data_IF_627288937335
#
_entry.id   IF_627288937335
#
_cell.length_a   1.000
_cell.length_b   1.000
_cell.length_c   1.000
_cell.angle_alpha   90.00
_cell.angle_beta   90.00
_cell.angle_gamma   90.00
#
_symmetry.space_group_name_H-M   'P 1'
#
loop_
_entity.id
_entity.type
_entity.pdbx_description
1 polymer ?
#
# COMPACT_ATOMS: atom_id res chain seq x y z
N UNK A 1 -43.34 -35.44 25.74
CA UNK A 1 -42.16 -36.44 26.37
C UNK A 1 -42.11 -37.72 25.41
N UNK A 2 -41.18 -37.39 24.51
CA UNK A 2 -40.29 -38.23 23.66
C UNK A 2 -39.08 -38.84 23.88
N UNK A 3 -39.47 -39.98 23.31
CA UNK A 3 -38.04 -41.01 24.05
C UNK A 3 -37.05 -40.98 23.36
N UNK A 4 -35.66 -41.23 23.54
CA UNK A 4 -34.61 -40.27 23.02
C UNK A 4 -33.25 -42.27 22.93
N UNK A 5 -34.23 -43.00 22.20
CA UNK A 5 -33.77 -44.43 22.41
C UNK A 5 -33.78 -45.60 21.69
N UNK A 6 -34.32 -44.91 20.33
CA UNK A 6 -34.54 -45.41 19.27
C UNK A 6 -33.62 -45.32 17.98
N UNK A 7 -32.75 -44.85 17.80
CA UNK A 7 -31.84 -45.02 16.58
C UNK A 7 -30.22 -45.68 16.88
N UNK A 8 -30.04 -46.82 17.26
CA UNK A 8 -29.06 -47.67 17.08
C UNK A 8 -29.49 -49.12 16.95
N UNK A 9 -29.45 -49.69 15.71
CA UNK A 9 -29.28 -50.94 15.09
C UNK A 9 -29.65 -50.79 13.43
N UNK A 10 -28.85 -51.15 12.88
CA UNK A 10 -28.35 -51.25 11.38
C UNK A 10 -27.95 -50.97 10.43
N UNK A 11 -26.71 -51.11 10.23
CA UNK A 11 -25.83 -51.04 8.82
C UNK A 11 -24.06 -51.88 9.12
N UNK A 12 -24.19 -53.08 9.15
CA UNK A 12 -23.33 -53.59 8.66
C UNK A 12 -23.29 -54.19 7.27
N UNK A 13 -22.09 -53.43 6.32
CA UNK A 13 -21.49 -54.11 5.35
C UNK A 13 -21.57 -52.78 3.98
N UNK A 14 -19.99 -52.73 3.59
CA UNK A 14 -19.86 -52.12 2.61
C UNK A 14 -18.35 -51.29 2.41
N UNK A 15 -17.40 -52.32 2.82
CA UNK A 15 -16.20 -51.61 2.43
C UNK A 15 -16.08 -51.15 0.98
N UNK A 16 -15.99 -49.31 0.46
CA UNK A 16 -15.90 -49.28 -0.31
C UNK A 16 -14.44 -48.71 0.12
N UNK A 17 -13.72 -49.11 -0.27
CA UNK A 17 -12.23 -48.95 -0.84
C UNK A 17 -12.24 -46.88 -1.45
N UNK A 18 -12.01 -45.92 -0.19
CA UNK A 18 -11.72 -44.69 -0.73
C UNK A 18 -10.22 -44.36 -1.15
N UNK A 19 -10.41 -44.60 -2.44
CA UNK A 19 -8.49 -44.10 -2.70
C UNK A 19 -8.30 -42.92 -2.35
N UNK A 20 -7.37 -42.23 -1.79
CA UNK A 20 -7.05 -41.19 -1.41
C UNK A 20 -6.23 -40.27 -2.38
N UNK A 21 -7.59 -39.89 -3.34
CA UNK A 21 -6.53 -39.14 -4.48
C UNK A 21 -5.75 -38.19 -3.43
N UNK A 22 -4.73 -38.32 -3.84
CA UNK A 22 -3.91 -36.90 -3.12
C UNK A 22 -4.48 -35.22 -3.61
N UNK A 23 -4.95 -34.49 -2.75
CA UNK A 23 -4.95 -33.52 -2.32
C UNK A 23 -4.30 -32.79 -3.73
N UNK A 24 -4.47 -32.69 -5.11
CA UNK A 24 -3.77 -31.88 -5.76
C UNK A 24 -3.67 -30.65 -4.40
N UNK A 25 -2.66 -30.05 -4.58
CA UNK A 25 -2.91 -28.87 -3.83
C UNK A 25 -2.36 -27.95 -5.16
N UNK A 26 -3.67 -27.54 -5.33
CA UNK A 26 -3.77 -26.26 -6.61
C UNK A 26 -2.51 -25.37 -6.42
N UNK A 27 -1.29 -25.49 -6.97
CA UNK A 27 -0.52 -24.60 -7.59
C UNK A 27 -1.10 -23.42 -8.29
N UNK A 28 -1.84 -22.27 -7.18
CA UNK A 28 -2.20 -21.67 -7.85
C UNK A 28 -0.80 -20.84 -8.64
N UNK A 29 -0.66 -20.93 -10.27
CA UNK A 29 0.68 -20.74 -11.32
C UNK A 29 0.72 -19.12 -10.05
N UNK A 30 1.86 -19.32 -9.63
CA UNK A 30 2.24 -18.01 -8.94
C UNK A 30 2.79 -16.66 -10.25
N UNK A 31 1.45 -15.95 -10.66
CA UNK A 31 1.88 -15.20 -11.71
C UNK A 31 2.88 -14.39 -11.72
N UNK A 32 3.65 -14.34 -12.42
CA UNK A 32 5.14 -13.75 -12.52
C UNK A 32 4.83 -12.57 -12.86
N UNK A 33 5.03 -11.36 -12.23
CA UNK A 33 4.93 -10.26 -12.11
C UNK A 33 5.66 -9.48 -13.61
N UNK A 34 4.46 -8.85 -14.20
CA UNK A 34 4.88 -8.17 -15.66
C UNK A 34 5.58 -7.13 -15.32
N UNK A 35 6.53 -7.16 -16.28
CA UNK A 35 7.87 -5.72 -16.42
C UNK A 35 6.68 -4.65 -17.46
N UNK A 36 6.37 -2.98 -16.51
CA UNK A 36 5.84 -2.25 -17.31
C UNK A 36 6.99 -1.20 -17.70
N UNK A 37 7.23 -1.00 -18.85
CA UNK A 37 8.29 0.38 -18.91
C UNK A 37 7.65 1.89 -18.37
N UNK A 38 8.42 2.45 -17.52
CA UNK A 38 8.48 3.78 -16.82
C UNK A 38 8.84 5.13 -17.91
N UNK A 39 9.81 4.67 -17.75
CA UNK A 39 11.36 5.83 -18.64
C UNK A 39 12.54 4.95 -18.84
N UNK A 40 13.67 5.60 -19.06
CA UNK A 40 14.62 5.25 -19.67
C UNK A 40 15.65 4.61 -18.42
N UNK A 41 15.81 3.53 -18.53
CA UNK A 41 16.14 2.54 -17.00
C UNK A 41 15.58 2.51 -15.99
N UNK A 42 14.23 2.87 -16.61
CA UNK A 42 13.08 2.82 -15.19
C UNK A 42 11.70 1.75 -15.71
N UNK A 43 11.61 1.13 -14.96
CA UNK A 43 10.28 -0.44 -15.07
C UNK A 43 9.80 -0.22 -13.72
N UNK A 44 8.56 -0.61 -14.04
CA UNK A 44 7.74 -0.98 -13.16
C UNK A 44 7.28 -2.51 -12.91
N UNK A 45 7.53 -3.35 -12.03
CA UNK A 45 6.61 -4.54 -11.95
C UNK A 45 5.47 -4.33 -11.01
N UNK A 46 4.44 -5.04 -11.67
CA UNK A 46 3.14 -4.85 -11.33
C UNK A 46 2.65 -6.54 -11.34
N UNK A 47 1.85 -7.00 -10.43
CA UNK A 47 1.24 -8.33 -10.21
C UNK A 47 2.17 -9.09 -9.16
N UNK A 48 2.48 -8.50 -8.34
CA UNK A 48 3.53 -8.55 -7.15
C UNK A 48 3.01 -8.39 -5.49
N UNK A 49 2.07 -8.03 -5.39
CA UNK A 49 1.18 -7.41 -4.76
C UNK A 49 0.95 -5.70 -4.81
N UNK A 50 1.60 -5.12 -4.23
CA UNK A 50 1.72 -3.86 -4.81
C UNK A 50 2.82 -3.64 -6.35
N UNK A 51 2.56 -2.55 -6.99
CA UNK A 51 3.61 -2.34 -7.76
C UNK A 51 4.95 -2.06 -6.81
N UNK A 52 6.29 -2.52 -8.12
CA UNK A 52 7.40 -2.23 -7.41
C UNK A 52 8.39 -1.43 -8.61
N UNK A 53 8.76 -0.20 -7.87
CA UNK A 53 9.13 0.41 -9.31
C UNK A 53 10.89 0.03 -8.90
N UNK A 54 11.27 -0.22 -10.34
CA UNK A 54 12.88 -0.84 -10.44
C UNK A 54 13.67 0.52 -11.56
N UNK A 55 14.32 0.49 -10.76
CA UNK A 55 15.91 1.90 -11.56
C UNK A 55 16.65 0.79 -11.90
N UNK A 56 16.99 0.75 -12.81
CA UNK A 56 18.37 -0.38 -13.72
C UNK A 56 19.28 0.32 -13.64
N UNK A 57 20.62 -0.15 -13.14
CA UNK A 57 22.14 0.20 -13.85
C UNK A 57 22.72 -1.15 -13.95
N UNK A 58 23.83 -0.98 -14.68
CA UNK A 58 25.00 -1.76 -14.81
C UNK A 58 25.49 -2.00 -13.60
N UNK A 59 25.67 -1.06 -12.50
CA UNK A 59 26.18 -1.39 -11.01
C UNK A 59 25.28 -1.82 -10.24
N UNK A 60 24.26 -2.34 -10.21
CA UNK A 60 23.16 -2.17 -9.73
C UNK A 60 21.71 -1.71 -9.30
N UNK A 61 20.77 -2.37 -8.60
CA UNK A 61 19.62 -1.88 -8.94
C UNK A 61 18.76 -1.01 -7.47
N UNK A 62 17.92 -0.34 -8.01
CA UNK A 62 17.26 0.35 -6.62
C UNK A 62 16.28 0.36 -6.94
N UNK A 63 15.27 -0.01 -5.42
CA UNK A 63 14.06 -0.60 -5.76
C UNK A 63 12.89 0.38 -4.86
N UNK A 64 11.42 0.37 -5.32
CA UNK A 64 11.07 1.48 -4.59
C UNK A 64 9.88 -0.01 -4.28
N UNK A 65 9.29 -0.05 -2.66
CA UNK A 65 8.83 -1.01 -2.46
C UNK A 65 9.29 -2.54 -2.32
N UNK A 66 9.08 -3.94 -2.10
CA UNK A 66 9.27 -5.06 -2.48
C UNK A 66 8.15 -6.46 -2.74
N UNK A 67 6.66 -5.67 -2.93
CA UNK A 67 5.88 -6.32 -2.81
C UNK A 67 5.41 -7.64 -1.66
N UNK A 68 4.19 -8.20 -1.82
CA UNK A 68 4.15 -9.29 -1.06
C UNK A 68 5.15 -10.66 -0.84
N UNK A 69 5.43 -10.85 0.48
CA UNK A 69 5.99 -11.89 0.97
C UNK A 69 5.98 -13.09 -0.31
N UNK A 70 4.59 -13.68 -0.40
CA UNK A 70 4.67 -14.67 -1.71
C UNK A 70 5.08 -14.71 -2.62
N UNK A 71 5.51 -13.49 -3.32
CA UNK A 71 5.92 -13.52 -4.59
C UNK A 71 7.31 -12.83 -5.06
N UNK A 72 8.16 -13.37 -3.46
CA UNK A 72 9.38 -12.70 -3.20
C UNK A 72 10.64 -13.43 -4.60
N UNK A 73 10.06 -15.01 -4.38
CA UNK A 73 11.14 -14.92 -5.29
C UNK A 73 11.00 -15.26 -6.99
N UNK A 74 9.55 -14.78 -7.29
CA UNK A 74 9.46 -14.40 -8.89
C UNK A 74 9.73 -12.88 -9.20
N UNK A 75 9.70 -12.11 -7.82
CA UNK A 75 10.40 -10.57 -7.86
C UNK A 75 12.10 -11.07 -7.56
N UNK A 76 12.55 -11.46 -7.79
CA UNK A 76 13.98 -11.22 -7.61
C UNK A 76 14.32 -12.65 -8.84
N UNK A 77 13.63 -13.07 -9.59
CA UNK A 77 13.72 -13.75 -10.32
C UNK A 77 13.72 -12.90 -11.40
N UNK A 78 12.55 -12.01 -12.22
CA UNK A 78 12.25 -11.28 -12.95
C UNK A 78 13.30 -9.79 -12.70
N UNK A 79 14.15 -9.27 -11.61
CA UNK A 79 15.01 -8.80 -11.47
C UNK A 79 16.80 -9.26 -11.58
N UNK A 80 16.47 -10.28 -11.92
CA UNK A 80 17.94 -10.92 -12.55
C UNK A 80 17.89 -11.17 -13.75
N UNK A 81 16.86 -10.87 -14.71
CA UNK A 81 16.80 -10.62 -15.95
C UNK A 81 17.00 -8.95 -16.46
N UNK A 82 17.16 -7.91 -15.81
CA UNK A 82 17.42 -6.84 -16.15
C UNK A 82 18.63 -6.52 -15.73
N UNK A 83 19.30 -5.46 -16.02
CA UNK A 83 20.29 -4.83 -16.15
C UNK A 83 20.73 -4.30 -14.45
N UNK A 84 21.89 -4.98 -14.10
CA UNK A 84 22.30 -5.00 -12.96
C UNK A 84 22.09 -6.46 -12.23
N UNK A 85 21.67 -7.19 -12.81
CA UNK A 85 21.18 -8.47 -12.27
C UNK A 85 21.12 -8.92 -11.33
N UNK A 86 20.14 -8.36 -10.30
CA UNK A 86 19.43 -8.56 -9.83
C UNK A 86 20.04 -8.19 -8.44
N UNK A 87 20.99 -7.43 -8.71
CA UNK A 87 21.93 -7.10 -7.01
C UNK A 87 21.27 -5.54 -6.73
N UNK A 88 20.26 -5.87 -5.82
CA UNK A 88 19.46 -4.56 -5.15
C UNK A 88 20.62 -3.85 -4.12
N UNK A 89 21.30 -3.03 -4.57
CA UNK A 89 21.94 -2.02 -3.68
C UNK A 89 20.60 -1.44 -2.42
N UNK A 90 20.18 -1.11 -2.77
CA UNK A 90 19.54 -0.01 -2.01
C UNK A 90 17.65 0.00 -2.20
N UNK A 91 16.81 -0.08 -1.21
CA UNK A 91 15.28 -0.27 -1.62
C UNK A 91 14.89 0.46 -0.74
N UNK A 92 13.45 1.46 -0.39
CA UNK A 92 12.82 2.25 -0.27
C UNK A 92 11.83 1.30 -0.23
N UNK A 93 10.97 1.99 1.24
CA UNK A 93 9.80 1.18 1.11
C UNK A 93 8.90 2.66 1.42
N UNK A 94 7.66 2.75 0.68
CA UNK A 94 6.96 3.79 1.28
C UNK A 94 6.09 4.00 1.83
N UNK A 95 5.40 2.50 2.34
CA UNK A 95 4.97 2.59 4.00
C UNK A 95 5.17 1.26 4.54
N UNK A 96 4.57 0.48 5.66
CA UNK A 96 4.74 -0.67 6.40
C UNK A 96 3.69 -1.58 5.48
N UNK A 97 2.89 -1.80 4.88
CA UNK A 97 1.90 -2.88 4.86
C UNK A 97 2.60 -3.90 4.24
N UNK A 98 2.12 -4.96 4.14
CA UNK A 98 2.82 -6.45 4.03
C UNK A 98 2.62 -6.62 2.05
N UNK A 99 2.13 -6.17 1.89
CA UNK A 99 1.44 -5.95 0.22
C UNK A 99 2.59 -5.24 -0.62
N UNK A 100 3.51 -4.41 0.34
CA UNK A 100 4.78 -3.50 -0.06
C UNK A 100 5.76 -4.00 0.55
N UNK A 101 6.09 -4.57 1.66
CA UNK A 101 7.59 -4.51 2.01
C UNK A 101 7.48 -6.44 2.57
N UNK A 102 6.81 -7.50 1.77
CA UNK A 102 6.47 -8.84 2.31
C UNK A 102 8.42 -9.35 1.94
N UNK A 103 8.94 -8.81 0.89
CA UNK A 103 10.19 -9.10 0.23
C UNK A 103 11.36 -8.57 0.90
N UNK A 104 11.18 -7.51 1.99
CA UNK A 104 12.05 -7.01 2.53
C UNK A 104 13.41 -7.80 3.52
N UNK A 105 13.01 -8.70 4.29
CA UNK A 105 13.64 -9.80 4.55
C UNK A 105 14.49 -11.07 3.89
N UNK A 106 14.04 -10.65 2.36
CA UNK A 106 15.34 -11.46 2.06
C UNK A 106 15.96 -10.47 0.71
N UNK A 107 15.63 -9.51 1.02
CA UNK A 107 16.61 -8.24 0.37
C UNK A 107 17.51 -7.98 1.05
N UNK A 108 16.97 -7.71 2.75
CA UNK A 108 17.88 -7.18 3.78
C UNK A 108 19.14 -8.52 4.10
N UNK A 109 18.51 -9.60 3.99
CA UNK A 109 19.60 -10.79 3.94
C UNK A 109 20.78 -10.93 2.83
N UNK A 110 20.05 -10.16 1.93
CA UNK A 110 21.23 -10.16 0.70
C UNK A 110 22.02 -8.90 0.83
N UNK A 111 22.06 -8.07 1.56
CA UNK A 111 22.57 -6.61 1.82
C UNK A 111 22.32 -5.96 1.25
N UNK A 112 20.90 -5.55 0.79
CA UNK A 112 20.17 -4.39 0.56
C UNK A 112 19.79 -3.64 1.62
N UNK A 113 20.18 -2.25 1.47
CA UNK A 113 20.13 -1.17 2.50
C UNK A 113 18.68 -0.52 2.16
N UNK A 114 17.41 -0.82 3.53
CA UNK A 114 16.81 -0.13 3.07
C UNK A 114 16.41 0.89 3.93
N UNK A 115 15.33 1.88 3.03
CA UNK A 115 15.36 3.13 3.88
C UNK A 115 13.88 3.05 3.80
N UNK A 116 13.11 3.88 5.09
CA UNK A 116 11.89 4.10 4.95
C UNK A 116 11.54 5.00 6.17
N UNK A 117 10.38 5.52 6.27
CA UNK A 117 10.15 6.38 7.65
C UNK A 117 10.38 5.58 8.64
N UNK A 118 10.29 6.41 9.88
CA UNK A 118 11.02 6.15 11.54
C UNK A 118 9.76 4.96 11.74
N UNK A 119 8.33 5.87 11.67
CA UNK A 119 7.20 5.02 11.64
C UNK A 119 7.19 3.61 11.24
N UNK A 120 7.47 3.73 9.88
CA UNK A 120 7.44 2.64 9.07
C UNK A 120 8.52 1.27 9.91
N UNK A 121 9.87 1.85 10.13
CA UNK A 121 10.30 0.59 11.07
C UNK A 121 9.96 0.63 12.36
N UNK A 122 9.14 1.02 13.17
CA UNK A 122 8.72 0.74 14.50
C UNK A 122 7.02 0.21 13.92
N UNK A 123 6.56 -0.16 13.20
CA UNK A 123 5.62 -0.86 12.48
C UNK A 123 6.43 -1.91 11.95
N UNK A 124 7.28 -2.49 11.47
CA UNK A 124 7.73 -3.28 11.33
C UNK A 124 8.70 -4.21 12.47
N UNK A 125 9.00 -3.97 13.21
CA UNK A 125 9.72 -4.17 14.98
C UNK A 125 8.60 -4.38 15.97
N UNK A 126 7.46 -4.34 15.81
CA UNK A 126 6.38 -4.61 16.91
C UNK A 126 5.38 -5.13 16.59
N UNK A 127 5.16 -6.06 17.11
CA UNK A 127 3.63 -6.79 17.22
C UNK A 127 2.63 -6.11 17.65
N UNK A 128 1.33 -5.86 16.74
CA UNK A 128 0.49 -5.25 16.81
C UNK A 128 -0.71 -5.72 16.56
N UNK A 129 -1.84 -4.58 17.72
CA UNK A 129 -3.10 -5.39 17.21
C UNK A 129 -3.89 -4.58 16.41
N UNK A 130 -4.80 -5.48 15.29
CA UNK A 130 -5.48 -4.93 14.11
C UNK A 130 -7.01 -5.09 14.77
N UNK A 131 -7.47 -3.77 15.39
CA UNK A 131 -8.64 -4.02 16.19
C UNK A 131 -9.87 -4.92 14.62
N UNK A 132 -9.89 -4.20 13.85
CA UNK A 132 -10.99 -4.70 12.72
C UNK A 132 -10.58 -5.85 12.07
N UNK A 133 -9.51 -6.38 12.22
CA UNK A 133 -9.08 -7.95 11.99
C UNK A 133 -9.13 -9.20 12.79
N UNK A 134 -9.51 -8.55 13.99
CA UNK A 134 -9.77 -9.60 15.10
C UNK A 134 -8.11 -10.16 15.73
N UNK A 135 -7.15 -9.52 15.07
CA UNK A 135 -6.00 -10.26 15.05
C UNK A 135 -4.85 -9.21 15.31
N UNK A 136 -3.16 -10.17 15.87
CA UNK A 136 -2.38 -9.58 15.59
C UNK A 136 -1.29 -9.69 14.84
N UNK A 137 -0.66 -8.59 14.19
CA UNK A 137 0.09 -8.45 12.97
C UNK A 137 1.74 -8.38 13.87
N UNK A 138 2.11 -9.57 13.34
CA UNK A 138 3.71 -10.01 13.71
C UNK A 138 4.73 -8.88 13.60
N UNK A 139 6.04 -8.75 14.31
CA UNK A 139 7.29 -7.85 13.72
C UNK A 139 7.34 -8.97 12.91
N UNK A 140 8.28 -8.15 11.84
CA UNK A 140 9.53 -9.19 10.83
C UNK A 140 10.19 -9.26 11.51
N UNK A 141 11.14 -9.98 10.94
CA UNK A 141 12.28 -10.49 11.41
C UNK A 141 13.78 -9.02 11.48
N UNK A 142 14.27 -9.11 11.97
CA UNK A 142 15.20 -7.77 12.26
C UNK A 142 16.24 -7.84 10.10
N UNK A 143 16.28 -8.53 9.74
CA UNK A 143 16.15 -8.42 8.49
C UNK A 143 15.39 -7.64 7.54
N UNK A 144 14.10 -7.83 7.93
CA UNK A 144 13.44 -6.87 7.09
C UNK A 144 12.97 -5.15 7.44
N UNK A 145 14.02 -5.14 8.67
CA UNK A 145 13.98 -3.38 9.03
C UNK A 145 14.76 -2.60 8.47
N UNK A 146 14.31 -1.28 8.18
CA UNK A 146 14.64 0.05 7.60
C UNK A 146 16.22 -0.22 8.40
N UNK A 147 17.53 -0.20 7.44
CA UNK A 147 18.86 0.51 8.60
C UNK A 147 19.12 1.52 8.25
N UNK A 148 18.09 2.82 7.54
CA UNK A 148 18.07 4.05 7.30
C UNK A 148 16.85 4.50 7.52
N UNK A 149 16.22 5.49 8.26
CA UNK A 149 15.19 6.13 8.35
C UNK A 149 15.33 7.61 8.23
N UNK A 150 14.23 8.30 8.09
CA UNK A 150 13.82 9.78 8.10
C UNK A 150 12.47 9.95 8.82
N UNK A 151 12.65 11.67 9.72
CA UNK A 151 11.36 12.23 9.99
C UNK A 151 10.80 13.02 9.13
N UNK A 152 11.14 13.35 7.65
CA UNK A 152 10.83 14.57 7.16
C UNK A 152 11.71 14.03 6.05
N UNK A 153 12.20 14.70 5.43
CA UNK A 153 12.81 14.82 4.07
C UNK A 153 14.51 14.52 3.77
N UNK A 154 14.64 13.64 3.09
CA UNK A 154 16.30 13.51 2.84
C UNK A 154 16.52 13.72 1.40
N UNK A 155 17.82 13.45 0.98
CA UNK A 155 18.14 13.38 -0.16
C UNK A 155 19.90 11.97 -0.50
N UNK A 156 19.22 11.57 -1.43
CA UNK A 156 20.87 10.85 -1.89
C UNK A 156 20.97 10.69 -3.30
N UNK A 157 22.42 10.11 -3.55
CA UNK A 157 22.69 9.90 -5.09
C UNK A 157 23.28 8.64 -4.99
N UNK A 158 22.58 7.50 -5.67
CA UNK A 158 22.73 6.17 -5.92
C UNK A 158 22.48 5.87 -7.44
N UNK A 159 23.37 4.71 -7.96
CA UNK A 159 23.30 5.05 -9.29
C UNK A 159 23.05 5.82 -9.97
N UNK A 160 24.00 6.78 -9.53
CA UNK A 160 23.67 8.17 -11.21
C UNK A 160 22.93 8.68 -11.25
N UNK A 161 21.27 8.62 -9.79
CA UNK A 161 20.42 9.23 -9.66
C UNK A 161 20.55 10.35 -8.52
N UNK A 162 20.26 11.19 -8.36
CA UNK A 162 19.32 12.21 -7.94
C UNK A 162 18.03 11.89 -6.78
N UNK A 163 18.12 11.40 -6.07
CA UNK A 163 17.22 10.73 -5.35
C UNK A 163 16.66 11.93 -4.22
N UNK A 164 15.27 12.07 -3.97
CA UNK A 164 15.04 12.83 -3.05
C UNK A 164 13.35 12.17 -2.48
N UNK A 165 13.47 12.05 -1.37
CA UNK A 165 12.61 11.24 -0.40
C UNK A 165 12.02 12.02 0.56
N UNK A 166 10.87 11.96 0.94
CA UNK A 166 10.82 12.88 1.72
C UNK A 166 8.77 12.08 2.61
N UNK A 167 8.78 12.18 3.48
CA UNK A 167 7.41 12.17 4.63
C UNK A 167 6.07 12.80 3.86
N UNK A 168 5.18 11.64 4.07
CA UNK A 168 3.55 12.70 3.17
C UNK A 168 2.79 12.33 4.93
N UNK A 169 2.91 13.58 5.54
CA UNK A 169 2.43 13.18 6.91
C UNK A 169 0.69 12.68 6.78
N UNK A 170 0.60 11.22 7.54
CA UNK A 170 -0.62 11.07 7.42
C UNK A 170 -1.50 10.54 6.73
N UNK A 171 -0.95 10.03 5.34
CA UNK A 171 -1.77 10.43 4.04
C UNK A 171 -2.28 8.62 4.27
N UNK A 172 -1.89 8.15 3.74
CA UNK A 172 -2.43 6.32 3.33
C UNK A 172 -2.27 5.79 5.29
N UNK A 173 -0.95 5.51 5.30
CA UNK A 173 -0.32 5.43 7.14
C UNK A 173 0.31 6.61 7.73
N UNK A 174 1.04 7.02 8.85
CA UNK A 174 1.28 7.83 9.17
C UNK A 174 2.92 7.63 9.19
N UNK A 175 3.60 6.76 8.35
CA UNK A 175 4.99 6.16 7.69
C UNK A 175 4.85 6.09 6.23
N UNK A 176 4.08 6.80 5.80
CA UNK A 176 3.82 7.29 4.26
C UNK A 176 5.40 8.20 3.83
N UNK A 177 6.18 7.62 2.34
CA UNK A 177 6.99 8.38 1.84
C UNK A 177 7.24 8.13 0.55
N UNK A 178 7.25 9.26 -0.29
CA UNK A 178 7.35 9.71 -1.41
C UNK A 178 8.77 9.53 -1.57
N UNK A 179 9.17 8.71 -2.98
CA UNK A 179 10.76 8.53 -3.64
C UNK A 179 10.46 9.70 -5.28
N UNK A 180 11.48 10.43 -5.06
CA UNK A 180 11.87 10.88 -6.52
C UNK A 180 12.91 11.15 -7.11
N UNK A 181 13.24 10.44 -8.16
CA UNK A 181 14.31 9.86 -9.25
C UNK A 181 14.15 11.59 -9.94
N UNK A 182 15.05 12.36 -9.02
CA UNK A 182 14.77 14.24 -10.06
C UNK A 182 15.51 14.37 -11.09
N UNK A 183 16.30 13.54 -11.24
CA UNK A 183 16.58 13.49 -13.40
C UNK A 183 16.10 12.72 -14.08
N UNK A 184 15.17 11.68 -13.44
CA UNK A 184 14.68 10.92 -14.93
C UNK A 184 12.62 11.21 -14.70
N UNK A 185 12.57 12.22 -13.81
CA UNK A 185 11.67 13.14 -13.61
C UNK A 185 10.44 11.87 -12.92
N UNK A 186 10.92 10.99 -12.44
CA UNK A 186 10.22 9.64 -11.69
C UNK A 186 9.85 9.81 -10.11
N UNK A 187 8.31 9.86 -10.21
CA UNK A 187 8.48 9.83 -8.60
C UNK A 187 7.37 8.39 -8.43
N UNK A 188 7.46 7.68 -7.42
CA UNK A 188 7.02 6.66 -6.53
C UNK A 188 6.29 7.54 -5.30
N UNK A 189 4.63 7.41 -5.34
CA UNK A 189 4.11 8.29 -4.79
C UNK A 189 3.12 7.19 -3.52
N UNK A 190 3.76 5.58 -3.79
CA UNK A 190 2.76 4.72 -2.61
C UNK A 190 1.69 5.09 -2.37
N UNK A 191 0.46 4.39 -1.60
CA UNK A 191 -0.97 4.65 -1.57
C UNK A 191 -1.46 6.53 -1.12
N UNK A 192 -0.86 6.96 -1.21
CA UNK A 192 -1.01 8.48 -1.21
C UNK A 192 -1.73 8.81 -2.59
N UNK A 193 -2.05 8.06 -3.71
CA UNK A 193 -2.63 8.01 -4.86
C UNK A 193 -3.05 6.76 -5.11
N UNK A 194 -4.61 6.61 -6.02
CA UNK A 194 -5.40 5.46 -6.29
C UNK A 194 -5.75 5.72 -7.42
N UNK A 195 -5.22 5.30 -8.52
CA UNK A 195 -5.85 5.74 -9.87
C UNK A 195 -7.02 4.59 -10.20
N UNK A 196 -6.43 3.18 -9.79
CA UNK A 196 -7.58 1.94 -10.22
C UNK A 196 -8.48 1.33 -8.67
N UNK A 197 -7.88 1.96 -7.60
CA UNK A 197 -8.35 0.90 -6.47
C UNK A 197 -9.50 2.13 -5.68
N UNK A 198 -10.49 1.84 -4.79
CA UNK A 198 -11.13 2.67 -3.96
C UNK A 198 -9.89 3.42 -2.80
N UNK A 199 -9.49 4.47 -2.83
CA UNK A 199 -8.47 4.84 -1.19
C UNK A 199 -8.81 4.43 -0.55
N UNK A 200 -7.80 3.71 -0.08
CA UNK A 200 -7.28 2.99 1.87
C UNK A 200 -7.08 4.02 2.43
N UNK A 201 -7.87 4.22 3.76
CA UNK A 201 -7.18 5.35 4.72
C UNK A 201 -7.03 4.16 5.99
N UNK A 202 -5.70 3.96 6.12
CA UNK A 202 -5.70 3.37 7.39
C UNK A 202 -5.96 4.26 8.42
N UNK A 203 -6.63 4.49 8.60
CA UNK A 203 -6.92 5.50 9.87
C UNK A 203 -6.78 4.71 11.52
N UNK A 204 -5.85 3.44 11.52
CA UNK A 204 -5.70 3.07 12.64
C UNK A 204 -4.12 3.01 12.90
N UNK A 205 -3.90 2.95 11.25
CA UNK A 205 -1.95 3.77 11.51
C UNK A 205 -1.99 4.62 11.14
N UNK A 206 -2.69 5.60 11.65
CA UNK A 206 -2.73 6.97 11.03
C UNK A 206 -2.99 7.81 9.79
N UNK A 207 -3.32 7.01 9.06
CA UNK A 207 -3.98 7.24 7.90
C UNK A 207 -5.28 8.05 7.84
N UNK A 208 -5.62 9.02 7.21
CA UNK A 208 -6.55 9.76 7.14
C UNK A 208 -7.16 10.69 5.67
N UNK A 209 -7.97 11.42 5.48
CA UNK A 209 -8.34 11.92 4.40
C UNK A 209 -8.39 13.28 3.79
N UNK A 210 -7.57 13.93 5.19
CA UNK A 210 -6.70 15.20 4.91
C UNK A 210 -5.58 15.42 5.01
N UNK A 211 -4.89 14.18 5.70
CA UNK A 211 -3.84 13.96 5.65
C UNK A 211 -3.10 13.32 4.21
N UNK A 212 -4.21 12.56 3.34
CA UNK A 212 -3.91 12.22 2.14
C UNK A 212 -4.05 13.74 1.00
N UNK A 213 -5.07 14.31 1.62
CA UNK A 213 -5.49 15.99 0.60
C UNK A 213 -4.06 16.63 0.52
N UNK A 214 -3.51 16.95 1.80
CA UNK A 214 -2.07 17.50 1.99
C UNK A 214 -1.34 16.77 1.24
N UNK A 215 -0.96 15.49 1.16
CA UNK A 215 -0.06 14.49 0.56
C UNK A 215 -0.16 15.09 -0.86
N UNK A 216 -0.76 15.11 -1.50
CA UNK A 216 -1.75 15.34 -2.75
C UNK A 216 -1.04 16.39 -3.43
N UNK A 217 -1.61 17.38 -2.43
CA UNK A 217 -0.83 18.89 -3.25
C UNK A 217 0.66 18.63 -2.45
N UNK A 218 1.07 18.48 -1.40
CA UNK A 218 2.61 18.31 -1.72
C UNK A 218 3.21 17.50 -2.66
N UNK A 219 2.92 16.83 -3.43
CA UNK A 219 3.40 15.67 -4.35
C UNK A 219 2.60 16.69 -6.01
N UNK A 220 1.51 17.41 -6.34
CA UNK A 220 1.26 18.41 -6.74
C UNK A 220 2.73 19.06 -6.86
N UNK A 221 3.09 19.82 -5.98
CA UNK A 221 4.08 21.09 -6.34
C UNK A 221 5.52 20.30 -6.37
N UNK A 222 5.71 18.66 -6.34
CA UNK A 222 7.27 18.06 -6.63
C UNK A 222 6.98 18.38 -8.02
N UNK A 223 5.88 17.83 -8.98
CA UNK A 223 6.06 17.32 -10.29
C UNK A 223 5.44 18.19 -11.06
N UNK A 224 6.03 18.38 -12.49
CA UNK A 224 5.40 18.91 -13.80
C UNK A 224 4.77 18.23 -14.36
N UNK A 225 4.15 18.56 -16.20
CA UNK A 225 3.47 17.61 -17.22
C UNK A 225 4.25 16.72 -17.57
N UNK A 226 5.41 16.57 -17.33
CA UNK A 226 6.15 15.42 -17.96
C UNK A 226 6.72 14.35 -16.63
N UNK A 227 6.04 14.42 -15.33
CA UNK A 227 6.22 13.89 -14.53
C UNK A 227 5.62 12.36 -14.83
N UNK A 228 6.35 11.48 -14.45
CA UNK A 228 5.84 9.57 -14.46
C UNK A 228 5.61 9.45 -13.00
N UNK A 229 4.34 9.33 -12.34
CA UNK A 229 4.02 8.97 -11.11
C UNK A 229 3.50 7.34 -11.30
N UNK A 230 4.44 6.71 -10.47
CA UNK A 230 3.72 5.13 -9.98
C UNK A 230 3.22 4.80 -8.41
N UNK A 231 1.90 4.95 -8.87
CA UNK A 231 1.00 4.11 -7.60
C UNK A 231 1.43 3.01 -7.25
N UNK A 232 1.37 2.66 -5.70
CA UNK A 232 1.03 1.32 -5.55
C UNK A 232 0.13 0.15 -6.00
N UNK A 233 -0.75 0.92 -6.61
CA UNK A 233 -1.63 0.24 -7.85
C UNK A 233 -2.13 0.88 -8.57
N UNK A 234 -1.73 0.14 -9.66
CA UNK A 234 -2.66 0.69 -11.18
C UNK A 234 -1.62 0.96 -11.91
N UNK A 235 -2.05 1.88 -13.06
CA UNK A 235 -1.40 2.41 -14.08
C UNK A 235 -0.47 3.50 -13.58
N UNK A 236 0.70 3.73 -14.38
CA UNK A 236 1.76 5.00 -14.45
C UNK A 236 0.83 5.93 -14.76
N UNK A 237 0.98 6.94 -13.64
CA UNK A 237 0.32 8.21 -13.89
C UNK A 237 0.70 9.31 -14.24
N UNK A 238 0.30 10.61 -14.79
CA UNK A 238 0.95 12.08 -15.11
C UNK A 238 0.61 12.78 -14.21
N UNK A 239 0.72 13.88 -14.55
CA UNK A 239 0.42 14.68 -13.10
C UNK A 239 -1.34 15.45 -13.18
N UNK A 240 -1.98 15.53 -14.53
CA UNK A 240 -3.30 15.54 -14.73
C UNK A 240 -3.95 14.83 -13.68
N UNK A 241 -3.97 13.28 -13.91
CA UNK A 241 -4.59 12.73 -13.11
C UNK A 241 -4.47 12.70 -11.78
N UNK A 242 -3.42 12.92 -10.85
CA UNK A 242 -2.82 13.12 -9.91
C UNK A 242 -3.86 14.23 -9.11
N UNK A 243 -3.77 15.65 -10.32
CA UNK A 243 -4.40 16.88 -9.79
C UNK A 243 -6.04 16.54 -9.60
N UNK A 244 -6.70 15.69 -10.73
CA UNK A 244 -8.12 15.05 -10.27
C UNK A 244 -8.33 14.23 -9.35
N UNK A 245 -7.16 13.48 -8.69
CA UNK A 245 -7.60 13.04 -7.95
C UNK A 245 -7.61 13.79 -6.18
N UNK A 246 -6.23 14.71 -6.60
CA UNK A 246 -6.59 15.72 -5.00
C UNK A 246 -7.81 16.70 -5.34
N UNK A 247 -8.49 16.60 -6.38
CA UNK A 247 -9.53 17.99 -6.27
C UNK A 247 -10.72 17.01 -5.95
N UNK A 248 -11.08 15.56 -6.14
CA UNK A 248 -11.84 14.43 -5.90
C UNK A 248 -11.73 14.31 -4.23
N UNK A 249 -10.63 13.77 -3.55
CA UNK A 249 -9.90 14.07 -2.23
C UNK A 249 -10.32 15.31 -1.42
N UNK A 250 -10.09 15.88 -1.81
CA UNK A 250 -10.42 17.08 -1.15
C UNK A 250 -11.77 17.88 -1.44
N UNK A 251 -12.62 17.70 -2.51
CA UNK A 251 -13.80 17.80 -2.15
C UNK A 251 -15.25 16.74 -1.28
N UNK A 252 -14.53 15.28 -1.32
CA UNK A 252 -15.03 14.44 -0.15
C UNK A 252 -14.38 14.69 1.01
N UNK A 253 -13.37 15.45 1.45
CA UNK A 253 -13.05 16.02 2.68
C UNK A 253 -13.50 16.96 3.19
N UNK A 254 -14.28 18.01 2.52
CA UNK A 254 -14.96 19.10 2.56
C UNK A 254 -16.24 18.83 2.37
N UNK A 255 -17.13 17.68 1.97
CA UNK A 255 -18.00 17.50 2.49
C UNK A 255 -18.75 16.73 3.41
N UNK A 256 -17.68 15.51 3.91
CA UNK A 256 -17.56 14.81 5.23
C UNK A 256 -17.84 15.42 6.44
N UNK A 257 -16.96 16.58 6.37
CA UNK A 257 -16.49 17.50 7.21
C UNK A 257 -17.74 18.05 7.27
N UNK A 258 -18.77 18.71 6.45
CA UNK A 258 -19.68 19.26 6.73
C UNK A 258 -20.59 18.34 7.74
N UNK A 259 -20.20 17.27 7.25
CA UNK A 259 -21.55 16.29 7.45
C UNK A 259 -21.04 15.28 9.32
N UNK A 260 -20.04 15.26 9.37
CA UNK A 260 -19.64 15.11 10.93
C UNK A 260 -19.69 16.21 11.90
N UNK A 261 -19.61 17.48 11.15
CA UNK A 261 -20.20 18.65 11.94
C UNK A 261 -21.86 18.16 12.51
N UNK A 262 -22.70 17.69 11.55
CA UNK A 262 -23.51 17.60 11.85
C UNK A 262 -23.84 16.13 12.95
N UNK A 263 -22.87 15.69 13.23
CA UNK A 263 -23.20 14.75 13.94
C UNK A 263 -23.70 13.00 13.22
N UNK A 264 -23.15 13.35 11.91
CA UNK A 264 -23.81 12.21 10.89
C UNK A 264 -23.08 11.31 10.78
N UNK A 265 -23.57 9.76 11.27
CA UNK A 265 -22.31 9.18 10.97
C UNK A 265 -22.13 8.58 9.08
N UNK A 266 -21.58 7.57 9.07
CA UNK A 266 -20.75 7.10 7.68
C UNK A 266 -21.49 6.44 6.66
N UNK A 267 -22.88 5.75 7.37
CA UNK A 267 -24.01 5.46 6.82
C UNK A 267 -24.83 6.85 6.40
N UNK A 268 -25.35 7.61 7.36
CA UNK A 268 -26.13 8.73 6.88
C UNK A 268 -25.04 9.61 6.07
N UNK A 269 -24.04 9.79 6.04
CA UNK A 269 -23.22 10.92 4.54
C UNK A 269 -23.43 9.74 3.15
N UNK A 270 -23.42 8.60 3.25
CA UNK A 270 -23.85 7.78 1.51
C UNK A 270 -25.21 7.69 1.74
N UNK A 271 -26.56 8.13 2.26
CA UNK A 271 -27.71 8.40 2.46
C UNK A 271 -27.76 9.57 1.93
N UNK A 272 -27.16 10.62 2.49
CA UNK A 272 -27.16 11.96 1.98
C UNK A 272 -26.60 12.37 0.40
N UNK A 273 -25.89 11.11 0.04
CA UNK A 273 -25.22 11.19 -1.25
C UNK A 273 -24.31 12.02 -1.09
N UNK A 274 -22.94 11.85 -0.29
CA UNK A 274 -21.97 12.12 -0.10
C UNK A 274 -20.70 12.20 -1.43
N UNK A 275 -21.14 10.50 -2.56
CA UNK A 275 -20.57 10.66 -3.35
C UNK A 275 -20.93 11.02 -4.46
N UNK A 276 -22.14 11.79 -4.69
CA UNK A 276 -22.52 12.10 -5.96
C UNK A 276 -21.56 12.85 -6.60
N UNK A 277 -21.62 12.83 -7.87
CA UNK A 277 -21.17 14.00 -8.97
C UNK A 277 -19.76 13.74 -8.79
N UNK A 278 -19.03 12.41 -8.26
CA UNK A 278 -17.38 12.06 -8.29
C UNK A 278 -17.36 11.37 -9.78
N UNK A 279 -15.94 11.82 -10.18
CA UNK A 279 -15.57 11.54 -11.29
C UNK A 279 -15.47 9.82 -11.64
N UNK A 280 -15.82 9.36 -10.45
CA UNK A 280 -15.51 7.27 -10.36
C UNK A 280 -16.13 7.47 -9.34
N UNK A 281 -16.53 6.16 -9.84
CA UNK A 281 -17.41 4.93 -8.74
C UNK A 281 -16.50 4.07 -7.92
N UNK A 282 -16.79 4.55 -6.69
CA UNK A 282 -16.38 3.43 -5.67
C UNK A 282 -17.16 1.95 -5.59
N UNK A 283 -16.22 0.80 -5.01
CA UNK A 283 -16.23 -0.30 -5.50
C UNK A 283 -17.39 -0.77 -4.15
N UNK A 284 -16.85 -0.03 -2.74
CA UNK A 284 -17.05 -0.07 -1.57
C UNK A 284 -17.37 1.18 -0.73
N UNK A 285 -17.78 1.92 -1.24
CA UNK A 285 -18.54 3.56 -0.80
C UNK A 285 -18.48 3.66 0.67
N UNK A 286 -19.46 2.26 1.24
CA UNK A 286 -19.70 2.56 2.98
C UNK A 286 -17.97 2.12 3.71
N UNK A 287 -17.57 1.49 3.34
CA UNK A 287 -16.62 1.77 4.09
C UNK A 287 -15.01 2.45 3.83
N UNK A 288 -15.22 2.94 2.68
CA UNK A 288 -14.21 4.35 2.90
C UNK A 288 -15.11 5.32 3.49
N UNK A 289 -16.32 5.66 3.08
CA UNK A 289 -17.06 6.71 4.22
C UNK A 289 -17.04 6.11 5.67
N UNK A 290 -16.81 4.99 6.05
CA UNK A 290 -16.39 3.95 7.43
C UNK A 290 -15.04 4.77 7.97
N UNK A 291 -14.13 4.05 6.99
CA UNK A 291 -12.62 4.54 7.40
C UNK A 291 -12.21 6.54 7.27
N UNK A 292 -12.61 6.86 6.55
CA UNK A 292 -12.86 8.64 6.45
C UNK A 292 -13.39 9.18 7.96
N UNK A 293 -14.90 8.81 8.25
CA UNK A 293 -15.12 9.01 9.63
C UNK A 293 -14.55 8.69 10.35
N UNK A 294 -13.80 7.74 10.81
CA UNK A 294 -12.35 7.30 11.88
C UNK A 294 -11.66 8.25 11.84
N UNK A 295 -11.28 8.69 10.59
CA UNK A 295 -9.86 9.14 10.31
C UNK A 295 -10.46 10.62 10.97
N UNK A 296 -11.37 11.32 10.86
CA UNK A 296 -12.20 12.66 11.76
C UNK A 296 -11.98 12.32 12.87
N UNK A 297 -12.56 11.57 13.56
CA UNK A 297 -12.43 11.66 15.17
C UNK A 297 -10.88 11.60 15.36
N UNK A 298 -9.96 10.60 14.98
CA UNK A 298 -8.56 10.16 15.30
C UNK A 298 -7.61 11.65 15.16
N UNK A 299 -8.26 12.55 14.25
CA UNK A 299 -7.70 13.78 13.89
C UNK A 299 -8.62 15.10 14.32
N UNK A 300 -9.68 14.75 15.11
CA UNK A 300 -10.20 15.86 15.46
C UNK A 300 -9.26 17.19 16.09
N UNK A 301 -8.59 17.76 16.87
CA UNK A 301 -7.97 18.55 17.18
C UNK A 301 -7.02 18.88 15.91
N UNK A 302 -6.71 18.48 14.77
CA UNK A 302 -6.41 19.19 13.42
C UNK A 302 -7.43 20.02 12.99
N UNK A 303 -9.01 19.93 13.12
CA UNK A 303 -10.13 20.47 12.38
C UNK A 303 -10.66 21.56 12.85
N UNK A 304 -10.09 22.17 13.87
CA UNK A 304 -9.83 23.24 14.77
C UNK A 304 -11.03 23.30 15.76
N UNK A 305 -10.94 24.24 16.42
CA UNK A 305 -12.10 23.85 17.61
C UNK A 305 -13.77 24.22 17.33
N UNK A 306 -14.04 24.15 15.96
CA UNK A 306 -15.43 24.57 15.87
C UNK A 306 -16.16 23.03 15.36
N UNK A 307 -15.48 21.83 15.59
CA UNK A 307 -15.74 20.59 15.36
C UNK A 307 -16.24 19.92 16.69
N UNK A 308 -16.30 20.45 17.39
CA UNK A 308 -17.03 19.15 18.89
C UNK A 308 -17.80 20.27 19.48
#
# INVERSE_FOLDING_TARGET
MFDRRAIVKGALGGVVGLTLAPFARSAFAQANPAIVPVSDGFVMLTGAGGNILVRTASSGQVLVDSGAAQFTDAVRMRLSGLPGAGKVETMFNTHWHRDQVGGNAAFGRSGTTIIAHEKTRAHLATDYYLPHEERYEKALPKEAHPAKTIFDRDETVIAGQKIEYGHLLEAHTDGDIYVFFRDANVLAAGDAVSPLKDPVLDWFGGGWLGGRADAQQKLLALTNAQTRIVPSYGPVMGRAELQAEFDMTRMLFDRMLDLVKKGMSAQDMIDAGVMKGLSRTFNDPLKFAYDAYKGYWAHHNSLGGDVL
#
